data_IF_424601099713
#
_entry.id   IF_424601099713
#
_cell.length_a   1.000
_cell.length_b   1.000
_cell.length_c   1.000
_cell.angle_alpha   90.00
_cell.angle_beta   90.00
_cell.angle_gamma   90.00
#
_symmetry.space_group_name_H-M   'P 1'
#
loop_
_entity.id
_entity.type
_entity.pdbx_description
1 polymer ?
#
# COMPACT_ATOMS: atom_id res chain seq x y z
N UNK A 1 16.13 -8.41 10.30
CA UNK A 1 14.92 -7.74 10.47
C UNK A 1 13.85 -8.30 9.59
N UNK A 2 13.92 -8.41 8.04
CA UNK A 2 13.17 -9.09 7.33
C UNK A 2 12.72 -10.95 7.66
N UNK A 3 13.20 -11.10 7.91
CA UNK A 3 13.21 -12.72 8.59
C UNK A 3 12.05 -12.72 9.98
N UNK A 4 12.58 -11.54 10.55
CA UNK A 4 11.23 -11.34 11.63
C UNK A 4 9.91 -10.82 11.35
N UNK A 5 10.04 -10.17 9.81
CA UNK A 5 8.93 -9.41 9.42
C UNK A 5 8.18 -10.67 8.62
N UNK A 6 8.90 -11.35 8.13
CA UNK A 6 8.43 -12.08 7.49
C UNK A 6 7.63 -13.80 8.23
N UNK A 7 7.93 -13.64 9.29
CA UNK A 7 7.45 -15.11 10.15
C UNK A 7 6.09 -14.39 10.83
N UNK A 8 5.98 -12.81 10.83
CA UNK A 8 4.67 -12.51 11.21
C UNK A 8 3.86 -12.39 10.22
N UNK A 9 3.77 -12.73 8.73
CA UNK A 9 3.37 -12.89 7.55
C UNK A 9 2.82 -13.98 7.16
N UNK A 10 1.02 -14.52 7.32
CA UNK A 10 0.78 -15.88 6.41
C UNK A 10 0.84 -15.92 4.91
N UNK A 11 1.00 -17.24 4.48
CA UNK A 11 1.11 -17.39 3.25
C UNK A 11 2.80 -17.90 3.11
N UNK A 12 3.85 -17.22 3.49
CA UNK A 12 5.29 -17.67 3.26
C UNK A 12 5.67 -18.50 4.13
N UNK A 13 6.82 -19.46 3.78
CA UNK A 13 7.38 -19.82 4.26
C UNK A 13 8.93 -19.20 4.27
N UNK A 14 10.14 -19.44 5.05
CA UNK A 14 11.34 -18.82 4.74
C UNK A 14 12.02 -20.43 4.61
N UNK A 15 12.44 -20.44 2.97
CA UNK A 15 13.14 -21.84 3.10
C UNK A 15 14.37 -22.24 3.19
N UNK A 16 15.15 -20.41 2.39
CA UNK A 16 16.60 -20.56 2.39
C UNK A 16 17.37 -18.84 2.51
N UNK A 17 18.61 -18.83 2.95
CA UNK A 17 19.21 -17.90 3.24
C UNK A 17 20.60 -17.57 2.47
N UNK A 18 20.70 -16.79 1.43
CA UNK A 18 21.98 -16.38 0.83
C UNK A 18 22.39 -15.41 0.87
N UNK A 19 23.36 -15.44 1.05
CA UNK A 19 24.21 -14.09 1.96
C UNK A 19 25.27 -13.35 0.72
N UNK A 20 25.33 -14.18 -0.16
CA UNK A 20 25.63 -13.32 -1.75
C UNK A 20 25.19 -13.61 -3.14
N UNK A 21 25.46 -13.46 -3.99
CA UNK A 21 24.38 -13.45 -5.25
C UNK A 21 24.95 -14.63 -5.86
N UNK A 22 26.20 -15.66 -5.91
CA UNK A 22 26.79 -16.78 -5.94
C UNK A 22 26.10 -17.58 -5.44
N UNK A 23 25.72 -17.41 -3.97
CA UNK A 23 24.83 -18.93 -3.39
C UNK A 23 24.36 -18.40 -3.64
N UNK A 24 22.95 -17.45 -4.03
CA UNK A 24 21.64 -17.66 -4.56
C UNK A 24 21.18 -18.43 -5.54
N UNK A 25 22.52 -17.66 -6.54
CA UNK A 25 22.21 -18.60 -7.98
C UNK A 25 22.44 -20.15 -7.50
N UNK A 26 23.40 -20.67 -6.71
CA UNK A 26 23.68 -22.20 -6.20
C UNK A 26 21.73 -22.81 -5.78
N UNK A 27 21.47 -21.73 -5.02
CA UNK A 27 19.89 -22.69 -4.31
C UNK A 27 19.32 -22.65 -5.53
N UNK A 28 19.02 -21.32 -6.47
CA UNK A 28 18.08 -21.28 -7.62
C UNK A 28 18.27 -22.37 -8.23
N UNK A 29 19.65 -22.99 -8.77
CA UNK A 29 20.23 -24.44 -9.39
C UNK A 29 19.65 -25.35 -8.76
N UNK A 30 19.23 -25.83 -7.98
CA UNK A 30 19.02 -26.74 -7.33
C UNK A 30 17.70 -26.92 -6.52
N UNK A 31 17.00 -25.85 -6.24
CA UNK A 31 15.24 -26.02 -5.28
C UNK A 31 14.66 -24.83 -6.17
N UNK A 32 13.59 -24.84 -6.47
CA UNK A 32 11.99 -23.98 -7.02
C UNK A 32 11.97 -23.07 -5.59
N UNK A 33 12.13 -21.61 -5.62
CA UNK A 33 11.58 -20.96 -4.97
C UNK A 33 10.01 -20.35 -5.96
N UNK A 34 9.04 -20.07 -5.03
CA UNK A 34 8.50 -18.84 -5.58
C UNK A 34 8.67 -17.10 -5.71
N UNK A 35 8.91 -17.18 -4.84
CA UNK A 35 9.53 -15.73 -4.56
C UNK A 35 10.72 -15.33 -4.22
N UNK A 36 11.85 -14.74 -4.54
CA UNK A 36 13.08 -13.87 -3.91
C UNK A 36 13.08 -12.67 -3.23
N UNK A 37 13.45 -12.71 -2.27
CA UNK A 37 13.42 -11.05 -1.65
C UNK A 37 15.38 -10.74 -1.67
N UNK A 38 15.42 -9.82 -2.43
CA UNK A 38 16.81 -9.51 -2.89
C UNK A 38 16.91 -8.01 -2.55
N UNK A 39 18.19 -7.86 -1.93
CA UNK A 39 18.26 -6.89 -1.59
C UNK A 39 19.73 -6.26 -3.23
N UNK A 40 20.00 -5.05 -3.70
CA UNK A 40 20.90 -4.46 -4.28
C UNK A 40 22.02 -4.75 -4.04
N UNK A 41 22.21 -3.93 -2.53
CA UNK A 41 24.28 -3.92 -2.15
C UNK A 41 24.06 -5.08 -1.37
N UNK A 42 24.58 -6.45 -1.97
CA UNK A 42 25.58 -7.47 -2.08
C UNK A 42 27.13 -7.01 -1.85
N UNK A 43 27.37 -8.02 -1.28
CA UNK A 43 29.20 -8.53 -1.66
C UNK A 43 29.06 -9.20 -3.24
N UNK A 44 30.45 -8.52 -3.98
CA UNK A 44 31.23 -9.18 -5.03
C UNK A 44 29.96 -9.17 -6.30
N UNK A 45 28.53 -9.23 -6.29
CA UNK A 45 28.00 -9.16 -7.27
C UNK A 45 26.55 -8.24 -6.78
N UNK A 46 25.90 -7.22 -7.43
CA UNK A 46 25.38 -6.97 -6.61
C UNK A 46 23.40 -7.12 -7.35
N UNK A 47 22.75 -7.13 -6.34
CA UNK A 47 21.12 -7.81 -6.56
C UNK A 47 20.56 -7.30 -7.89
N UNK A 48 20.90 -6.29 -8.67
CA UNK A 48 20.60 -5.98 -9.98
C UNK A 48 21.06 -6.64 -10.99
N UNK A 49 22.28 -7.62 -11.10
CA UNK A 49 23.27 -8.14 -11.93
C UNK A 49 22.82 -9.65 -11.90
N UNK A 50 22.96 -10.15 -10.11
CA UNK A 50 21.78 -11.24 -9.60
C UNK A 50 20.45 -11.50 -10.36
N UNK A 51 19.66 -10.01 -10.50
CA UNK A 51 17.97 -10.17 -11.02
C UNK A 51 18.43 -10.65 -13.00
N UNK A 52 18.87 -10.18 -13.57
CA UNK A 52 19.39 -9.85 -14.85
C UNK A 52 20.25 -11.29 -15.03
N UNK A 53 21.33 -11.73 -14.42
CA UNK A 53 21.14 -13.41 -14.52
C UNK A 53 20.24 -14.21 -14.15
N UNK A 54 19.01 -14.36 -13.25
CA UNK A 54 18.37 -14.89 -12.76
C UNK A 54 17.03 -14.88 -14.59
N UNK A 55 17.12 -13.88 -14.80
CA UNK A 55 16.00 -13.80 -16.15
C UNK A 55 16.67 -14.08 -17.38
N UNK A 56 18.44 -13.74 -17.33
CA UNK A 56 19.01 -14.35 -18.54
C UNK A 56 18.94 -16.29 -18.35
N UNK A 57 19.17 -16.94 -17.19
CA UNK A 57 18.78 -18.35 -17.05
C UNK A 57 17.42 -18.80 -16.92
N UNK A 58 16.60 -18.18 -16.95
CA UNK A 58 15.50 -18.37 -17.30
C UNK A 58 14.90 -19.14 -15.97
N UNK A 59 14.98 -18.94 -14.83
CA UNK A 59 14.62 -19.02 -13.63
C UNK A 59 13.22 -18.43 -12.86
N UNK A 60 12.15 -19.49 -12.97
CA UNK A 60 11.18 -19.40 -12.70
C UNK A 60 10.69 -19.26 -11.15
N UNK A 61 11.18 -17.44 -10.76
CA UNK A 61 10.99 -16.94 -9.46
C UNK A 61 10.71 -15.21 -9.57
N UNK A 62 9.57 -14.74 -8.68
CA UNK A 62 9.24 -13.59 -8.69
C UNK A 62 10.54 -13.06 -7.54
N UNK A 63 10.39 -12.07 -7.93
CA UNK A 63 11.38 -11.09 -7.40
C UNK A 63 11.38 -9.77 -6.63
N UNK A 64 11.53 -10.02 -5.56
CA UNK A 64 10.71 -8.62 -4.83
C UNK A 64 12.24 -7.65 -3.82
N UNK A 65 12.55 -6.69 -4.67
CA UNK A 65 13.79 -5.99 -3.96
C UNK A 65 13.71 -4.88 -2.97
N UNK A 66 14.37 -5.34 -1.49
CA UNK A 66 14.45 -4.46 -0.91
C UNK A 66 15.76 -4.16 -0.42
N UNK A 67 15.63 -2.74 -1.01
CA UNK A 67 17.02 -1.73 -0.38
C UNK A 67 16.86 -0.25 -0.13
N UNK A 68 18.59 -0.19 0.45
CA UNK A 68 18.65 1.56 0.55
C UNK A 68 19.16 2.39 -0.81
N UNK A 69 18.89 1.60 -2.06
CA UNK A 69 18.85 2.28 -3.69
C UNK A 69 18.02 2.99 -3.48
N UNK A 70 17.84 4.39 -3.63
CA UNK A 70 16.60 4.83 -4.39
C UNK A 70 17.07 5.86 -5.39
N UNK A 71 17.78 5.18 -6.28
CA UNK A 71 18.33 6.21 -7.68
C UNK A 71 17.18 5.56 -8.31
N UNK A 72 16.24 6.37 -8.78
CA UNK A 72 15.76 6.40 -9.90
C UNK A 72 16.17 5.25 -11.26
N UNK A 73 17.53 5.60 -11.79
CA UNK A 73 17.83 4.19 -12.94
C UNK A 73 18.29 2.98 -12.35
N UNK A 74 18.43 2.71 -10.94
CA UNK A 74 18.46 1.51 -10.49
C UNK A 74 16.96 0.94 -10.09
N UNK A 75 15.95 1.83 -9.85
CA UNK A 75 14.51 1.42 -9.87
C UNK A 75 13.73 0.45 -11.13
N UNK A 76 14.01 2.03 -11.95
CA UNK A 76 13.35 1.36 -13.27
C UNK A 76 14.32 0.49 -13.85
N UNK A 77 15.90 -0.30 -14.02
CA UNK A 77 16.44 -1.08 -14.45
C UNK A 77 15.75 -2.49 -13.51
N UNK A 78 15.38 -2.50 -12.00
CA UNK A 78 14.58 -3.65 -11.46
C UNK A 78 13.41 -3.88 -11.83
N UNK A 79 12.55 -3.00 -12.61
CA UNK A 79 11.20 -3.40 -12.80
C UNK A 79 11.05 -3.15 -14.44
N UNK A 80 11.96 -2.90 -14.83
CA UNK A 80 12.54 -3.59 -16.11
C UNK A 80 13.07 -5.14 -16.60
N UNK A 81 13.48 -5.26 -15.54
CA UNK A 81 14.12 -6.72 -15.16
C UNK A 81 13.05 -7.79 -14.43
N UNK A 82 11.79 -7.33 -14.38
CA UNK A 82 10.23 -8.00 -14.01
C UNK A 82 10.89 -8.65 -12.09
N UNK A 83 11.32 -7.22 -11.61
CA UNK A 83 10.77 -7.23 -10.09
C UNK A 83 9.13 -7.26 -10.07
N UNK A 84 8.69 -7.50 -9.25
CA UNK A 84 7.38 -7.24 -9.10
C UNK A 84 6.86 -6.15 -8.10
N UNK A 85 8.04 -6.11 -7.04
CA UNK A 85 7.78 -4.45 -6.14
C UNK A 85 9.19 -4.27 -6.19
N UNK A 86 9.21 -3.14 -5.57
CA UNK A 86 10.93 -1.96 -4.92
C UNK A 86 10.62 -1.87 -3.99
N UNK A 87 11.11 -2.07 -2.58
CA UNK A 87 11.12 -1.26 -0.92
C UNK A 87 12.33 -0.68 -0.95
N UNK A 88 12.36 0.70 -0.53
CA UNK A 88 13.52 1.61 -0.36
C UNK A 88 13.23 1.50 1.01
N UNK A 89 14.65 0.90 1.64
CA UNK A 89 15.00 1.25 3.19
C UNK A 89 15.21 2.82 3.89
N UNK A 90 15.22 3.32 4.88
CA UNK A 90 14.50 2.22 5.60
C UNK A 90 12.88 1.95 5.38
N UNK A 91 12.08 1.10 5.82
CA UNK A 91 11.03 0.94 5.73
C UNK A 91 10.11 0.79 6.82
N UNK A 92 8.64 0.74 6.99
CA UNK A 92 7.51 0.38 8.28
C UNK A 92 7.18 -1.57 7.97
N UNK A 93 6.99 -1.99 8.90
CA UNK A 93 6.31 -3.39 8.86
C UNK A 93 5.10 -3.46 7.78
N UNK A 94 4.02 -2.43 7.77
CA UNK A 94 3.25 -2.29 6.90
C UNK A 94 3.67 -2.38 5.81
N UNK A 95 4.75 -1.44 4.67
CA UNK A 95 5.09 -1.33 3.61
C UNK A 95 5.39 -2.84 2.74
N UNK A 96 6.28 -3.62 4.33
CA UNK A 96 6.50 -4.97 3.88
C UNK A 96 5.64 -5.96 4.01
N UNK A 97 4.71 -5.96 4.54
CA UNK A 97 3.53 -6.76 4.41
C UNK A 97 2.18 -6.68 3.37
N UNK A 98 2.70 -4.92 2.64
CA UNK A 98 1.73 -4.94 1.96
C UNK A 98 2.24 -5.54 0.43
N UNK A 99 3.41 -5.34 0.20
CA UNK A 99 3.97 -6.14 -1.11
C UNK A 99 3.90 -7.74 -0.76
N UNK A 100 4.26 -8.13 0.32
CA UNK A 100 3.99 -9.59 0.07
C UNK A 100 2.75 -10.23 -0.12
N UNK A 101 1.51 -9.38 0.37
CA UNK A 101 -0.11 -9.62 0.37
C UNK A 101 -0.30 -9.06 -0.80
N UNK A 102 -0.26 -8.25 -1.75
CA UNK A 102 -0.30 -7.96 -2.94
C UNK A 102 0.52 -8.77 -4.28
N UNK A 103 1.56 -9.67 -3.71
CA UNK A 103 1.93 -10.46 -4.27
C UNK A 103 1.58 -11.69 -4.24
N UNK A 104 0.92 -12.20 -2.84
CA UNK A 104 0.09 -13.46 -2.64
C UNK A 104 -1.03 -13.23 -3.49
N UNK A 105 -1.80 -12.48 -3.22
CA UNK A 105 -2.99 -11.89 -3.91
C UNK A 105 -3.34 -12.50 -5.65
N UNK A 106 -1.83 -11.70 -6.33
CA UNK A 106 -1.52 -12.04 -7.67
C UNK A 106 -0.95 -14.02 -8.03
N UNK A 107 -0.80 -14.13 -7.25
CA UNK A 107 0.01 -15.58 -7.35
C UNK A 107 -1.10 -16.68 -7.06
N UNK A 108 -2.14 -16.16 -6.16
CA UNK A 108 -3.34 -16.94 -6.26
C UNK A 108 -4.10 -17.10 -7.81
N UNK A 109 -4.28 -15.80 -7.95
CA UNK A 109 -5.26 -15.62 -9.40
C UNK A 109 -4.23 -16.55 -10.27
N UNK A 110 -3.43 -16.51 -10.42
CA UNK A 110 -2.93 -16.48 -11.57
C UNK A 110 -2.14 -18.12 -11.86
N UNK A 111 -2.16 -18.83 -10.66
CA UNK A 111 -1.89 -20.37 -10.25
C UNK A 111 -2.94 -21.24 -9.77
N UNK A 112 -3.85 -20.70 -9.37
CA UNK A 112 -5.24 -21.48 -8.89
C UNK A 112 -6.37 -21.33 -10.01
N UNK A 113 -6.18 -20.25 -10.96
CA UNK A 113 -7.50 -20.54 -12.07
C UNK A 113 -6.77 -21.15 -13.58
N UNK A 114 -7.60 -22.27 -14.07
CA UNK A 114 -7.32 -22.76 -15.27
C UNK A 114 -7.81 -21.42 -16.38
N UNK A 115 -8.58 -20.58 -15.67
CA UNK A 115 -9.32 -19.67 -16.96
C UNK A 115 -9.59 -18.12 -15.80
N UNK A 116 -8.79 -17.22 -16.27
CA UNK A 116 -8.66 -15.67 -15.70
C UNK A 116 -9.46 -15.11 -16.39
N UNK A 117 -10.44 -14.28 -16.03
CA UNK A 117 -11.71 -13.45 -16.07
C UNK A 117 -11.13 -12.04 -16.68
N UNK A 118 -10.69 -11.30 -17.15
CA UNK A 118 -10.53 -10.32 -17.57
C UNK A 118 -10.66 -8.71 -16.82
N UNK A 119 -12.14 -9.18 -16.16
CA UNK A 119 -12.54 -8.09 -14.85
C UNK A 119 -11.79 -8.63 -13.38
N UNK A 120 -10.64 -9.82 -13.57
CA UNK A 120 -10.11 -9.97 -12.66
C UNK A 120 -8.81 -9.92 -12.63
N UNK A 121 -8.62 -10.21 -13.48
CA UNK A 121 -7.00 -9.32 -14.22
C UNK A 121 -7.17 -7.83 -14.07
N UNK A 122 -7.97 -6.80 -14.73
CA UNK A 122 -8.16 -5.93 -15.00
C UNK A 122 -7.69 -4.86 -13.22
N UNK A 123 -8.73 -5.81 -11.98
CA UNK A 123 -8.42 -5.67 -10.42
C UNK A 123 -7.05 -5.34 -10.29
N UNK A 124 -6.52 -6.76 -10.56
CA UNK A 124 -5.58 -7.41 -9.68
C UNK A 124 -4.13 -6.97 -10.52
N UNK A 125 -3.87 -6.67 -11.55
CA UNK A 125 -2.82 -6.76 -12.24
C UNK A 125 -2.74 -5.37 -13.31
N UNK A 126 -3.50 -4.85 -13.48
CA UNK A 126 -3.77 -3.44 -14.60
C UNK A 126 -4.06 -2.31 -13.23
N UNK A 127 -5.10 -2.77 -12.74
CA UNK A 127 -5.32 -1.45 -11.44
C UNK A 127 -4.59 -2.28 -10.39
N UNK A 128 -3.23 -1.43 -10.39
CA UNK A 128 -2.46 -1.60 -8.80
C UNK A 128 -3.87 -0.59 -8.07
N UNK A 129 -4.66 -1.03 -8.09
CA UNK A 129 -5.98 -0.72 -6.61
C UNK A 129 -4.93 -0.61 -5.55
N UNK A 130 -4.11 -0.14 -5.36
CA UNK A 130 -3.25 0.44 -3.92
C UNK A 130 -5.15 0.18 -2.99
N UNK A 131 -5.44 -1.06 -2.12
CA UNK A 131 -5.88 -0.90 -1.22
C UNK A 131 -4.85 0.14 -0.22
N UNK A 132 -5.12 1.04 0.19
CA UNK A 132 -4.24 2.00 0.63
C UNK A 132 -3.92 0.98 2.02
N UNK A 133 -2.97 0.80 2.18
CA UNK A 133 -2.36 0.29 3.69
C UNK A 133 -3.22 1.38 4.74
N UNK A 134 -4.80 0.43 5.07
CA UNK A 134 -5.19 1.39 6.39
C UNK A 134 -4.82 1.11 7.00
N UNK A 135 -3.83 1.91 7.91
CA UNK A 135 -3.39 2.53 9.45
C UNK A 135 -3.98 4.11 8.87
N UNK A 136 -4.93 4.16 9.96
CA UNK A 136 -5.34 5.43 9.95
C UNK A 136 -3.90 6.49 10.50
N UNK A 137 -3.97 7.45 10.11
CA UNK A 137 -2.43 8.27 10.63
C UNK A 137 -2.87 8.49 11.87
N UNK A 138 -1.85 8.58 12.65
CA UNK A 138 -1.33 8.72 13.82
C UNK A 138 -1.83 9.66 14.46
N UNK A 139 -3.15 9.14 15.68
CA UNK A 139 -3.85 10.37 16.47
C UNK A 139 -5.52 10.53 15.65
N UNK A 140 -5.98 9.58 14.96
CA UNK A 140 -7.20 9.31 14.33
C UNK A 140 -7.49 7.54 15.05
N UNK A 141 -8.03 7.92 15.33
CA UNK A 141 -9.13 6.40 16.30
C UNK A 141 -10.35 6.04 15.07
N UNK A 142 -10.71 4.82 14.29
CA UNK A 142 -11.26 3.90 13.76
C UNK A 142 -12.74 4.00 14.24
N UNK A 143 -13.07 4.08 15.47
CA UNK A 143 -14.70 3.88 15.79
C UNK A 143 -15.29 5.17 15.69
N UNK A 144 -14.13 6.53 16.32
CA UNK A 144 -14.59 7.84 16.12
C UNK A 144 -14.45 8.17 14.43
N UNK A 145 -13.73 7.49 13.21
CA UNK A 145 -14.07 7.70 12.01
C UNK A 145 -15.64 7.76 11.23
N UNK A 146 -15.56 5.93 12.02
CA UNK A 146 -17.05 5.82 12.09
C UNK A 146 -18.64 6.89 12.33
N UNK A 147 -18.12 7.57 13.27
CA UNK A 147 -18.93 8.08 13.97
C UNK A 147 -19.05 9.45 13.04
N UNK A 148 -17.60 9.91 12.70
CA UNK A 148 -17.59 11.34 12.37
C UNK A 148 -18.20 10.85 10.46
N UNK A 149 -18.07 10.02 9.84
CA UNK A 149 -18.72 9.62 8.88
C UNK A 149 -19.64 9.62 8.52
N UNK A 150 -20.67 8.98 9.65
CA UNK A 150 -22.48 8.86 9.91
C UNK A 150 -22.71 9.75 10.22
N UNK A 151 -22.19 10.54 10.68
CA UNK A 151 -22.66 12.15 11.13
C UNK A 151 -22.91 12.91 9.29
N UNK A 152 -21.45 13.10 8.52
CA UNK A 152 -21.06 13.42 8.01
C UNK A 152 -22.25 13.00 6.53
N UNK A 153 -22.41 11.99 6.63
CA UNK A 153 -23.49 11.61 5.52
C UNK A 153 -24.78 12.19 5.45
N UNK A 154 -25.21 12.45 6.67
CA UNK A 154 -26.21 13.16 7.10
C UNK A 154 -26.95 14.61 6.74
N UNK A 155 -26.23 15.14 6.71
CA UNK A 155 -25.69 16.75 5.84
C UNK A 155 -26.30 16.38 4.24
N UNK A 156 -27.08 17.37 3.64
CA UNK A 156 -27.84 17.58 2.50
C UNK A 156 -27.09 18.44 1.53
N UNK A 157 -26.25 18.69 2.08
CA UNK A 157 -25.59 20.30 1.82
C UNK A 157 -23.80 20.27 2.07
N UNK A 158 -23.21 21.45 1.90
CA UNK A 158 -22.34 22.05 2.56
C UNK A 158 -22.30 21.80 4.30
N UNK A 159 -21.47 21.73 5.06
CA UNK A 159 -21.44 21.91 6.46
C UNK A 159 -20.06 22.23 6.69
N UNK A 160 -19.93 22.80 7.79
CA UNK A 160 -18.72 23.26 8.63
C UNK A 160 -18.05 22.26 9.77
N UNK A 161 -16.33 22.51 10.02
CA UNK A 161 -16.02 21.88 11.15
C UNK A 161 -16.52 22.29 12.45
N UNK A 162 -18.03 23.16 12.99
CA UNK A 162 -18.35 23.39 13.87
C UNK A 162 -19.87 22.77 13.96
N UNK A 163 -20.73 22.78 13.10
CA UNK A 163 -21.76 21.73 12.85
C UNK A 163 -21.46 19.94 13.28
N UNK A 164 -20.33 19.99 12.42
CA UNK A 164 -19.82 18.24 12.73
C UNK A 164 -19.69 17.78 14.47
N UNK A 165 -18.77 19.04 14.86
CA UNK A 165 -18.77 19.18 15.90
C UNK A 165 -19.59 18.88 16.79
N UNK A 166 -20.59 19.91 17.04
CA UNK A 166 -21.83 19.90 17.71
C UNK A 166 -22.19 18.82 17.54
N UNK A 167 -22.47 18.02 16.52
CA UNK A 167 -23.21 16.54 16.53
C UNK A 167 -22.63 15.27 17.38
N UNK A 168 -21.54 15.34 16.95
CA UNK A 168 -20.97 14.25 17.22
C UNK A 168 -20.13 14.36 18.82
N UNK A 169 -20.05 15.46 18.91
CA UNK A 169 -19.43 16.08 20.75
C UNK A 169 -18.09 15.64 20.61
N UNK A 170 -17.25 16.22 19.98
CA UNK A 170 -15.87 15.70 19.23
C UNK A 170 -15.70 17.49 19.28
N UNK A 171 -14.08 18.02 19.98
CA UNK A 171 -13.36 19.17 19.72
C UNK A 171 -13.76 19.32 18.33
N UNK A 172 -13.52 20.65 17.55
CA UNK A 172 -13.08 21.45 16.69
C UNK A 172 -11.92 21.18 15.97
N UNK A 173 -10.70 20.96 17.07
CA UNK A 173 -9.45 20.60 16.25
C UNK A 173 -9.24 18.78 15.96
N UNK A 174 -10.04 18.17 16.99
CA UNK A 174 -9.93 16.45 16.22
C UNK A 174 -10.91 16.72 15.01
N UNK A 175 -11.89 16.86 15.36
CA UNK A 175 -13.26 16.78 13.69
C UNK A 175 -11.89 17.48 12.64
N UNK A 176 -11.53 18.02 12.65
CA UNK A 176 -10.45 19.02 11.95
C UNK A 176 -9.87 17.66 10.97
N UNK A 177 -8.97 16.92 11.93
CA UNK A 177 -8.20 15.95 11.66
C UNK A 177 -9.20 14.69 10.71
N UNK A 178 -10.17 15.06 11.16
CA UNK A 178 -11.13 13.42 10.28
C UNK A 178 -11.49 14.22 9.02
N UNK A 179 -11.86 15.18 9.04
CA UNK A 179 -12.04 15.67 7.34
C UNK A 179 -10.92 16.09 6.54
N UNK A 180 -9.67 16.81 7.03
CA UNK A 180 -8.86 16.68 6.64
C UNK A 180 -8.31 15.23 5.80
N UNK A 181 -8.42 13.76 6.70
CA UNK A 181 -7.90 12.66 6.51
C UNK A 181 -9.50 12.12 4.95
N UNK A 182 -10.80 12.75 5.29
CA UNK A 182 -11.92 12.52 4.05
C UNK A 182 -11.29 13.09 3.14
N UNK A 183 -10.95 14.28 3.03
CA UNK A 183 -10.38 14.78 2.07
C UNK A 183 -9.46 14.60 1.41
N UNK A 184 -8.19 14.28 1.87
CA UNK A 184 -7.21 13.04 1.32
C UNK A 184 -7.87 11.65 0.42
N UNK A 185 -9.11 11.36 1.08
CA UNK A 185 -9.71 10.27 0.25
C UNK A 185 -10.45 10.63 -0.52
N UNK A 186 -10.41 12.15 -1.34
CA UNK A 186 -11.44 12.59 -2.26
C UNK A 186 -12.84 12.29 -1.65
N UNK A 187 -13.33 11.91 -0.62
CA UNK A 187 -14.50 11.65 -0.30
C UNK A 187 -15.29 13.27 0.36
N UNK A 188 -14.21 14.07 0.45
CA UNK A 188 -14.71 15.44 1.12
C UNK A 188 -14.22 16.33 -0.31
N UNK A 189 -14.87 17.46 -0.85
CA UNK A 189 -14.50 18.85 -1.51
C UNK A 189 -14.61 20.35 0.00
N UNK A 190 -13.18 20.95 -0.17
CA UNK A 190 -13.66 21.96 0.77
C UNK A 190 -13.83 23.05 0.14
N UNK A 191 -15.06 23.84 0.01
CA UNK A 191 -15.03 25.12 -0.71
C UNK A 191 -14.66 26.31 0.86
N UNK A 192 -13.79 26.99 0.25
CA UNK A 192 -13.73 28.66 0.72
C UNK A 192 -14.86 29.63 0.56
N UNK A 193 -15.76 30.04 1.64
CA UNK A 193 -16.86 30.84 1.69
C UNK A 193 -16.10 32.52 2.74
N UNK A 194 -15.55 33.05 1.65
CA UNK A 194 -15.24 34.27 2.17
C UNK A 194 -16.51 35.35 2.43
N UNK A 195 -17.43 35.55 3.22
CA UNK A 195 -17.89 36.21 3.65
C UNK A 195 -17.62 37.95 3.68
N UNK A 196 -18.38 39.30 3.47
CA UNK A 196 -18.38 40.42 3.09
C UNK A 196 -17.12 41.33 4.46
N UNK A 197 -17.99 40.14 5.18
CA UNK A 197 -16.88 40.67 6.72
C UNK A 197 -16.60 39.52 7.92
N UNK A 198 -15.00 39.31 7.71
CA UNK A 198 -14.54 38.34 8.80
C UNK A 198 -13.74 37.09 8.27
N UNK A 199 -13.15 36.25 9.32
CA UNK A 199 -12.72 35.40 8.92
C UNK A 199 -13.22 34.17 7.78
N UNK A 200 -12.33 33.81 6.50
CA UNK A 200 -12.99 32.75 6.20
C UNK A 200 -13.15 31.65 6.58
N UNK A 201 -14.36 31.00 6.01
CA UNK A 201 -15.52 29.77 6.69
C UNK A 201 -15.15 28.70 5.87
N UNK A 202 -14.36 27.60 6.22
CA UNK A 202 -13.81 26.32 5.44
C UNK A 202 -15.61 25.22 5.91
N UNK A 203 -16.24 25.40 4.12
CA UNK A 203 -17.45 24.25 4.09
C UNK A 203 -16.87 23.51 3.30
N UNK A 204 -17.09 22.18 4.08
CA UNK A 204 -17.15 21.13 3.27
C UNK A 204 -18.12 20.42 2.93
N UNK A 205 -18.16 19.41 1.64
CA UNK A 205 -19.07 19.29 0.83
C UNK A 205 -18.71 17.66 0.23
N UNK A 206 -20.03 16.43 0.92
CA UNK A 206 -19.29 15.30 0.65
C UNK A 206 -19.73 14.61 -0.43
N UNK A 207 -18.97 14.18 -1.59
CA UNK A 207 -19.05 14.22 -3.33
C UNK A 207 -19.35 12.62 -2.82
N UNK A 208 -19.61 11.22 -2.20
CA UNK A 208 -20.21 10.12 -2.25
C UNK A 208 -20.34 10.19 -0.82
N UNK A 209 -21.45 9.75 -0.22
CA UNK A 209 -22.06 9.46 0.39
C UNK A 209 -22.35 7.99 0.85
N UNK A 210 -22.05 7.24 -0.23
CA UNK A 210 -22.51 5.80 -0.53
C UNK A 210 -21.02 4.89 -0.76
N UNK A 211 -20.29 5.53 -0.81
CA UNK A 211 -18.79 5.07 -1.25
C UNK A 211 -18.24 4.46 0.92
N UNK A 212 -17.82 2.83 -0.50
CA UNK A 212 -17.24 1.91 0.66
C UNK A 212 -15.74 1.93 1.02
N UNK A 213 -14.77 3.10 0.64
CA UNK A 213 -13.48 3.00 0.60
C UNK A 213 -13.49 3.43 2.27
N UNK A 214 -14.58 3.63 3.30
CA UNK A 214 -14.14 3.67 4.79
C UNK A 214 -14.24 2.35 4.77
N UNK A 215 -14.99 1.35 4.31
CA UNK A 215 -14.77 -0.15 5.27
C UNK A 215 -13.67 -0.77 5.64
N UNK A 216 -12.78 -0.19 4.80
CA UNK A 216 -11.26 -0.70 5.23
C UNK A 216 -10.78 -0.58 6.07
N UNK A 217 -11.06 0.89 6.80
CA UNK A 217 -10.50 2.03 8.16
C UNK A 217 -11.48 1.68 9.33
N UNK A 218 -12.67 0.66 9.34
CA UNK A 218 -13.14 0.93 10.13
C UNK A 218 -13.84 -0.60 10.63
N UNK A 219 -13.40 -1.50 9.81
CA UNK A 219 -13.27 -3.02 9.67
C UNK A 219 -11.81 -3.11 10.61
#
# INVERSE_FOLDING_TARGET
LHEHYLSQIKGFELCDIARNGDDALKLLENYNYDLLILDVFMPSMDGLQLLAKIREKGFDVDVIIVSAANDKDKIKQALRLGAVDYIIKPFEFERFNLALNNYLKRYHIVEEQDIIKQSELDKTIIRNEQEPIVSLPKGLDKNTLAVVWSCIRTFDGMFTTEEVSAKVGISRVSIRKYLEFLKTLRLLKLDLHRGSVGRPVYKYLCVDKQSDVLNVYTQ
#
